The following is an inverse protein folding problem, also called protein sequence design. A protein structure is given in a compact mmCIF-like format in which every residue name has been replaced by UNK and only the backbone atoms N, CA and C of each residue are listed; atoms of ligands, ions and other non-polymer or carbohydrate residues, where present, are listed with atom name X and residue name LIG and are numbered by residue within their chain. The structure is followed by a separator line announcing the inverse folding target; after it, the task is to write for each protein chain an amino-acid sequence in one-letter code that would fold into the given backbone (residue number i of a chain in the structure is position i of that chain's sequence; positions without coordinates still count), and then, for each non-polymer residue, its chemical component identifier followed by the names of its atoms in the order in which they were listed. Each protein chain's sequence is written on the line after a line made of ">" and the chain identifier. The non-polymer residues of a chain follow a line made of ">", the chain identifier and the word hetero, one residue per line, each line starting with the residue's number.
data_IF_653581105996
#
_entry.id   IF_653581105996
#
_cell.length_a   1.000
_cell.length_b   1.000
_cell.length_c   1.000
_cell.angle_alpha   90.00
_cell.angle_beta   90.00
_cell.angle_gamma   90.00
#
_symmetry.space_group_name_H-M   'P 1'
#
loop_
_entity.id
_entity.type
_entity.pdbx_description
1 polymer ?
#
# COMPACT_ATOMS: atom_id res chain seq x y z
N UNK A 1 20.04 3.56 -11.37
CA UNK A 1 18.79 3.69 -10.77
C UNK A 1 17.42 3.80 -11.32
N UNK A 2 17.15 4.93 -12.55
CA UNK A 2 15.85 4.86 -13.36
C UNK A 2 15.11 3.38 -13.83
N UNK A 3 16.17 2.51 -13.60
CA UNK A 3 15.79 1.07 -14.45
C UNK A 3 15.52 0.21 -12.94
N UNK A 4 15.52 0.54 -11.78
CA UNK A 4 15.44 -0.71 -10.73
C UNK A 4 14.10 -0.02 -10.15
N UNK A 5 13.49 1.60 -10.37
CA UNK A 5 12.10 1.90 -10.27
C UNK A 5 10.85 1.44 -11.81
N UNK A 6 11.78 1.33 -13.12
CA UNK A 6 10.92 1.04 -14.41
C UNK A 6 10.48 -0.81 -14.16
N UNK A 7 11.78 -1.60 -13.44
CA UNK A 7 10.97 -2.89 -12.62
C UNK A 7 10.24 -2.91 -11.71
N UNK A 8 10.02 -2.19 -11.01
CA UNK A 8 9.38 -2.02 -9.53
C UNK A 8 7.52 -1.43 -10.23
N UNK A 9 7.79 -0.87 -10.87
CA UNK A 9 6.56 -0.47 -11.72
C UNK A 9 5.81 -1.95 -12.64
N UNK A 10 7.05 -2.54 -13.74
CA UNK A 10 6.57 -3.42 -14.25
C UNK A 10 6.50 -4.57 -13.35
N UNK A 11 7.05 -4.81 -12.38
CA UNK A 11 6.36 -5.77 -11.15
C UNK A 11 4.83 -5.94 -10.74
N UNK A 12 5.12 -4.55 -10.62
CA UNK A 12 3.25 -3.98 -9.60
C UNK A 12 2.14 -4.29 -10.81
N UNK A 13 2.74 -4.10 -12.49
CA UNK A 13 1.79 -4.27 -13.27
C UNK A 13 1.24 -5.67 -13.35
N UNK A 14 2.83 -6.70 -13.37
CA UNK A 14 2.70 -8.34 -13.44
C UNK A 14 2.37 -8.82 -12.34
N UNK A 15 2.43 -8.29 -11.32
CA UNK A 15 1.62 -8.71 -9.78
C UNK A 15 0.07 -8.59 -10.05
N UNK A 16 -0.66 -7.32 -10.42
CA UNK A 16 -1.75 -7.02 -10.76
C UNK A 16 -2.52 -7.88 -11.85
N UNK A 17 -1.74 -8.42 -13.15
CA UNK A 17 -2.52 -9.18 -13.75
C UNK A 17 -2.35 -10.50 -13.05
N UNK A 18 -1.31 -10.95 -12.57
CA UNK A 18 -1.28 -12.45 -11.55
C UNK A 18 -2.54 -12.57 -10.95
N UNK A 19 -3.07 -11.26 -9.68
CA UNK A 19 -3.67 -11.60 -9.10
C UNK A 19 -5.16 -11.92 -9.42
N UNK A 20 -5.15 -10.54 -10.89
CA UNK A 20 -6.37 -10.40 -11.06
C UNK A 20 -7.08 -12.29 -11.84
N UNK A 21 -6.00 -12.85 -12.22
CA UNK A 21 -6.28 -13.85 -13.17
C UNK A 21 -6.45 -14.95 -11.41
N UNK A 22 -5.46 -15.01 -11.23
CA UNK A 22 -6.21 -16.35 -9.84
C UNK A 22 -7.52 -15.71 -9.24
N UNK A 23 -7.43 -14.86 -9.00
CA UNK A 23 -8.95 -14.19 -8.78
C UNK A 23 -10.49 -14.47 -9.63
N UNK A 24 -10.13 -14.58 -10.30
CA UNK A 24 -11.28 -15.08 -11.58
C UNK A 24 -11.52 -16.40 -11.55
N UNK A 25 -10.19 -17.43 -11.54
CA UNK A 25 -9.89 -18.93 -11.26
C UNK A 25 -10.65 -19.19 -10.18
N UNK A 26 -10.53 -18.55 -8.61
CA UNK A 26 -11.36 -18.85 -7.49
C UNK A 26 -12.65 -18.44 -7.63
N UNK A 27 -13.94 -17.44 -8.49
CA UNK A 27 -15.06 -17.06 -8.73
C UNK A 27 -15.90 -18.19 -9.76
N UNK A 28 -15.05 -19.09 -10.53
CA UNK A 28 -16.45 -19.93 -11.21
C UNK A 28 -17.32 -21.14 -10.18
N UNK A 29 -17.55 -21.26 -9.31
CA UNK A 29 -18.21 -21.72 -8.16
C UNK A 29 -19.23 -21.12 -7.19
N UNK A 30 -20.35 -20.76 -8.07
CA UNK A 30 -21.84 -20.45 -7.45
C UNK A 30 -21.90 -19.79 -6.02
N UNK A 31 -22.31 -18.62 -5.69
CA UNK A 31 -23.30 -17.98 -5.10
C UNK A 31 -23.36 -16.64 -4.72
N UNK A 32 -24.46 -16.69 -4.80
CA UNK A 32 -24.57 -14.60 -4.72
C UNK A 32 -24.42 -14.07 -3.68
N UNK A 33 -23.03 -13.73 -3.87
CA UNK A 33 -22.49 -12.89 -2.79
C UNK A 33 -21.36 -11.81 -3.12
N UNK A 34 -21.29 -11.25 -4.19
CA UNK A 34 -20.55 -10.23 -4.82
C UNK A 34 -20.54 -9.49 -4.48
N UNK A 35 -21.32 -8.19 -3.77
CA UNK A 35 -21.15 -6.40 -3.57
C UNK A 35 -20.23 -5.75 -2.89
N UNK A 36 -19.98 -6.59 -1.71
CA UNK A 36 -18.92 -5.89 -0.79
C UNK A 36 -17.35 -5.24 -1.50
N UNK A 37 -16.96 -6.89 -2.53
CA UNK A 37 -15.73 -7.06 -3.01
C UNK A 37 -15.83 -6.27 -3.85
N UNK A 38 -16.96 -6.74 -4.89
CA UNK A 38 -16.96 -5.45 -6.26
C UNK A 38 -16.89 -3.93 -5.52
N UNK A 39 -17.66 -3.43 -5.12
CA UNK A 39 -18.22 -1.92 -3.87
C UNK A 39 -16.21 -1.35 -3.51
N UNK A 40 -15.22 -2.46 -3.10
CA UNK A 40 -14.00 -1.92 -2.54
C UNK A 40 -13.31 -1.70 -3.81
N UNK A 41 -13.32 -2.35 -4.72
CA UNK A 41 -12.52 -3.02 -6.04
C UNK A 41 -12.98 -1.69 -7.05
N UNK A 42 -14.39 -1.54 -7.17
CA UNK A 42 -15.10 -0.47 -7.53
C UNK A 42 -14.38 1.37 -7.26
N UNK A 43 -14.10 0.98 -5.51
CA UNK A 43 -13.99 2.45 -4.92
C UNK A 43 -12.45 2.61 -5.46
N UNK A 44 -11.57 1.58 -5.41
CA UNK A 44 -10.60 1.92 -5.48
C UNK A 44 -10.10 2.42 -7.10
N UNK A 45 -10.52 1.80 -7.83
CA UNK A 45 -10.52 2.10 -9.27
C UNK A 45 -10.43 3.65 -9.54
N UNK A 46 -11.74 3.97 -8.96
CA UNK A 46 -12.18 5.37 -9.27
C UNK A 46 -11.12 6.43 -8.28
N UNK A 47 -11.03 6.01 -6.71
CA UNK A 47 -9.74 6.79 -6.58
C UNK A 47 -8.09 7.08 -7.45
N UNK A 48 -7.90 5.98 -7.61
CA UNK A 48 -7.04 5.63 -8.62
C UNK A 48 -6.78 6.35 -9.46
N UNK A 49 -8.15 6.19 -10.69
CA UNK A 49 -8.27 6.61 -12.06
C UNK A 49 -8.09 8.74 -11.30
N UNK A 50 -8.76 9.16 -10.65
CA UNK A 50 -8.82 10.90 -9.53
C UNK A 50 -7.55 11.10 -9.37
N UNK A 51 -6.57 10.53 -8.82
CA UNK A 51 -5.37 11.13 -8.51
C UNK A 51 -4.06 10.73 -9.32
N UNK A 52 -4.36 10.00 -10.46
CA UNK A 52 -3.24 9.42 -11.13
C UNK A 52 -2.80 10.55 -11.88
N UNK A 53 -3.08 11.14 -12.17
CA UNK A 53 -2.77 12.66 -13.38
C UNK A 53 -1.40 13.36 -11.73
N UNK A 54 -2.82 14.17 -10.98
CA UNK A 54 -1.49 14.50 -10.11
C UNK A 54 -0.35 14.28 -9.53
N UNK A 55 -0.48 12.44 -9.01
CA UNK A 55 0.09 12.13 -8.56
C UNK A 55 1.80 11.94 -9.35
N UNK A 56 1.25 11.51 -10.75
CA UNK A 56 2.50 11.36 -11.72
C UNK A 56 3.26 12.58 -11.84
N UNK A 57 2.46 13.49 -11.59
CA UNK A 57 3.09 15.14 -11.78
C UNK A 57 4.21 15.49 -10.15
N UNK A 58 3.71 15.33 -8.85
CA UNK A 58 3.51 15.69 -7.83
C UNK A 58 4.81 15.18 -7.96
N UNK A 59 5.29 13.43 -8.39
CA UNK A 59 6.23 12.16 -8.01
C UNK A 59 7.46 12.68 -8.83
N UNK A 60 7.03 13.19 -9.85
CA UNK A 60 7.67 14.33 -11.23
C UNK A 60 8.63 15.34 -10.75
N UNK A 61 8.00 16.11 -10.07
CA UNK A 61 8.41 17.30 -9.14
C UNK A 61 9.49 17.21 -8.04
N UNK A 62 8.93 16.23 -7.29
CA UNK A 62 9.75 15.82 -6.34
C UNK A 62 11.22 15.34 -6.90
N UNK A 63 11.00 14.80 -7.84
CA UNK A 63 12.51 14.01 -8.19
C UNK A 63 13.35 14.96 -8.72
N UNK A 64 13.07 16.45 -9.67
CA UNK A 64 13.78 17.32 -10.03
C UNK A 64 13.17 18.26 -9.92
N UNK A 65 13.49 18.92 -8.55
CA UNK A 65 12.75 19.90 -7.90
C UNK A 65 13.15 21.58 -8.35
N UNK A 66 12.65 21.88 -9.55
CA UNK A 66 12.96 23.25 -9.42
C UNK A 66 12.63 24.32 -8.86
N UNK A 67 13.60 25.70 -8.94
CA UNK A 67 13.68 26.80 -8.06
C UNK A 67 12.18 27.73 -8.29
N UNK A 68 11.36 27.04 -9.15
CA UNK A 68 10.15 27.81 -8.63
C UNK A 68 8.98 26.87 -8.41
N UNK A 69 9.13 25.43 -8.25
CA UNK A 69 7.59 24.64 -8.39
C UNK A 69 7.40 24.42 -6.96
N UNK A 70 8.01 25.20 -5.97
CA UNK A 70 7.31 25.28 -4.30
C UNK A 70 6.13 25.50 -4.17
N UNK A 71 5.23 26.55 -5.35
CA UNK A 71 3.99 26.59 -5.00
C UNK A 71 3.00 25.87 -5.77
N UNK A 72 3.78 24.89 -6.90
CA UNK A 72 2.73 23.80 -7.16
C UNK A 72 2.84 22.22 -7.07
N UNK A 73 3.92 22.48 -6.08
CA UNK A 73 4.30 21.18 -5.27
C UNK A 73 3.16 21.23 -3.83
N UNK A 74 3.03 22.54 -3.53
CA UNK A 74 2.29 23.01 -2.26
C UNK A 74 0.97 22.58 -2.63
N UNK A 75 0.72 22.80 -4.00
CA UNK A 75 -0.72 22.90 -4.56
C UNK A 75 -1.67 21.16 -4.84
N UNK A 76 -0.88 20.72 -5.32
CA UNK A 76 -0.81 19.46 -5.78
C UNK A 76 -0.79 18.40 -4.12
N UNK A 77 -0.04 18.88 -3.36
CA UNK A 77 -0.21 17.79 -1.87
C UNK A 77 -1.60 18.16 -1.65
N UNK A 78 -1.92 19.62 -1.53
CA UNK A 78 -3.37 19.95 -1.13
C UNK A 78 -4.46 19.21 -1.56
N UNK A 79 -4.90 18.86 -2.81
CA UNK A 79 -5.64 18.18 -3.56
C UNK A 79 -5.00 16.95 -3.42
N UNK A 80 -4.74 16.25 -3.41
CA UNK A 80 -3.94 14.94 -3.27
C UNK A 80 -4.25 14.37 -1.74
N UNK A 81 -3.72 15.59 -0.65
CA UNK A 81 -4.38 15.24 1.12
C UNK A 81 -5.63 15.08 1.03
N UNK A 82 -6.28 16.03 0.37
CA UNK A 82 -8.31 16.33 -0.21
C UNK A 82 -8.40 14.87 -0.23
N UNK A 83 -7.99 14.50 -1.14
CA UNK A 83 -8.56 12.89 -2.24
C UNK A 83 -8.13 12.21 -1.22
N UNK A 84 -7.00 11.37 -0.30
CA UNK A 84 -6.65 10.64 0.45
C UNK A 84 -7.53 10.60 1.55
N UNK A 85 -7.98 11.77 2.31
CA UNK A 85 -8.05 12.09 3.53
C UNK A 85 -9.66 11.63 3.00
N UNK A 86 -10.57 12.10 1.64
CA UNK A 86 -12.08 11.14 1.81
C UNK A 86 -12.18 9.76 1.48
N UNK A 87 -10.86 9.44 0.41
CA UNK A 87 -10.69 7.75 0.74
C UNK A 87 -10.91 7.23 1.64
N UNK A 88 -9.67 7.43 3.04
CA UNK A 88 -9.80 6.99 4.26
C UNK A 88 -10.69 6.83 4.85
N UNK A 89 -11.53 8.28 4.73
CA UNK A 89 -12.99 8.08 5.90
C UNK A 89 -13.79 7.21 5.16
N UNK A 90 -14.03 7.03 3.60
CA UNK A 90 -15.19 6.12 2.77
C UNK A 90 -14.06 4.42 3.51
N UNK A 91 -13.51 4.20 3.22
CA UNK A 91 -12.81 2.65 3.47
C UNK A 91 -12.68 2.42 5.38
N UNK A 92 -12.64 3.22 6.13
CA UNK A 92 -12.97 3.44 7.32
C UNK A 92 -14.15 3.15 7.80
N UNK A 93 -15.48 3.55 6.96
CA UNK A 93 -16.86 3.61 7.35
C UNK A 93 -17.04 2.30 6.64
N UNK A 94 -16.45 1.81 5.76
CA UNK A 94 -17.25 0.43 5.05
C UNK A 94 -16.88 -1.14 5.72
N UNK A 95 -16.37 -1.20 6.89
CA UNK A 95 -15.82 -2.20 7.93
C UNK A 95 -16.96 -3.33 7.20
N UNK A 96 -15.75 -4.08 7.16
CA UNK A 96 -16.93 -5.47 5.98
C UNK A 96 -16.58 -6.37 7.16
N UNK A 97 -17.53 -7.24 7.61
CA UNK A 97 -17.41 -8.05 8.44
C UNK A 97 -18.50 -9.36 8.03
N UNK A 98 -18.64 -9.67 7.11
CA UNK A 98 -19.10 -10.75 6.33
C UNK A 98 -18.07 -11.91 5.69
N UNK A 99 -17.15 -11.40 5.31
CA UNK A 99 -16.01 -12.30 4.20
C UNK A 99 -14.36 -12.05 4.99
N UNK A 100 -14.12 -13.01 5.29
CA UNK A 100 -12.92 -12.90 5.42
C UNK A 100 -12.02 -12.23 4.39
N UNK A 101 -12.46 -12.90 3.20
CA UNK A 101 -11.63 -11.89 2.17
C UNK A 101 -11.85 -10.25 1.63
N UNK A 102 -13.30 -10.01 2.46
CA UNK A 102 -13.45 -8.79 2.06
C UNK A 102 -12.94 -8.14 2.98
N UNK A 103 -12.35 -8.70 4.33
CA UNK A 103 -11.95 -8.10 5.54
C UNK A 103 -10.25 -7.73 4.95
N UNK A 104 -9.84 -9.37 4.85
CA UNK A 104 -8.38 -8.58 4.04
C UNK A 104 -8.26 -7.50 3.18
N UNK A 105 -8.84 -7.76 2.16
CA UNK A 105 -8.94 -6.75 0.77
C UNK A 105 -9.32 -5.51 1.32
N UNK A 106 -10.41 -4.62 2.61
CA UNK A 106 -10.37 -3.54 3.04
C UNK A 106 -9.12 -3.34 4.24
N UNK A 107 -8.69 -4.16 4.77
CA UNK A 107 -7.45 -4.19 5.30
C UNK A 107 -5.96 -3.77 4.59
N UNK A 108 -5.98 -4.20 3.88
CA UNK A 108 -4.89 -3.90 2.66
C UNK A 108 -5.08 -2.85 2.09
N UNK A 109 -6.67 -2.02 1.50
CA UNK A 109 -6.60 -0.99 1.04
C UNK A 109 -6.70 0.52 2.08
N UNK A 110 -6.81 0.28 3.14
CA UNK A 110 -6.73 0.82 3.72
C UNK A 110 -5.39 0.95 4.64
N UNK A 111 -4.21 -0.35 4.65
CA UNK A 111 -2.69 0.25 4.87
C UNK A 111 -2.54 1.24 3.48
N UNK A 112 -2.24 0.88 2.30
CA UNK A 112 -2.04 1.42 1.13
C UNK A 112 -2.40 2.95 0.95
N UNK A 113 -3.92 2.83 1.52
CA UNK A 113 -4.64 4.32 1.18
C UNK A 113 -3.31 5.31 2.41
N UNK A 114 -3.13 4.66 3.52
CA UNK A 114 -2.25 5.42 4.54
C UNK A 114 -0.56 5.81 4.03
N UNK A 115 -0.01 5.04 3.55
CA UNK A 115 1.00 4.70 2.94
C UNK A 115 0.82 5.94 1.47
N UNK A 116 0.09 5.53 0.71
CA UNK A 116 -0.09 6.66 -0.16
C UNK A 116 0.04 7.90 0.41
N UNK A 117 -0.98 8.09 1.18
CA UNK A 117 -1.18 9.21 1.83
C UNK A 117 -0.35 10.26 2.36
N UNK A 118 0.81 9.29 2.76
CA UNK A 118 2.65 9.54 3.80
C UNK A 118 3.29 9.76 2.56
N UNK A 119 2.80 9.26 1.22
CA UNK A 119 3.96 9.82 0.37
C UNK A 119 3.95 11.11 -0.34
N UNK A 120 2.35 11.42 -0.28
CA UNK A 120 2.10 13.36 -1.04
C UNK A 120 2.22 13.76 0.30
N UNK A 121 2.24 13.84 1.68
CA UNK A 121 2.65 14.66 2.77
C UNK A 121 3.28 15.34 2.74
N UNK A 122 3.64 16.68 3.18
CA UNK A 122 4.91 16.81 3.03
C UNK A 122 5.60 16.99 4.91
N UNK A 123 6.83 16.69 4.19
CA UNK A 123 7.87 16.53 5.85
C UNK A 123 7.70 17.82 6.35
N UNK A 124 6.73 18.14 7.54
CA UNK A 124 7.11 19.02 8.49
C UNK A 124 8.33 19.17 9.29
N UNK A 125 8.72 20.45 9.50
CA UNK A 125 10.12 20.52 9.67
C UNK A 125 10.06 20.97 11.68
N UNK A 126 8.79 21.14 12.18
CA UNK A 126 8.56 20.31 13.39
C UNK A 126 8.63 19.51 14.44
N UNK A 127 9.84 19.52 15.88
CA UNK A 127 9.97 18.53 16.52
C UNK A 127 8.64 17.83 16.53
N UNK A 128 7.21 17.76 16.64
CA UNK A 128 6.20 16.63 17.13
C UNK A 128 6.25 16.11 15.54
N UNK A 129 5.86 14.55 15.56
CA UNK A 129 5.08 13.41 15.00
C UNK A 129 4.80 14.22 13.84
N UNK A 130 5.03 14.32 12.67
CA UNK A 130 4.66 15.03 11.51
C UNK A 130 3.21 13.98 11.21
N UNK A 131 2.49 14.74 10.37
CA UNK A 131 1.49 13.87 9.80
C UNK A 131 1.41 12.76 8.78
N UNK A 132 2.90 12.96 7.96
CA UNK A 132 3.55 11.99 7.45
C UNK A 132 3.78 10.90 8.54
N UNK A 133 4.53 11.09 9.45
CA UNK A 133 5.02 9.93 10.32
C UNK A 133 4.04 8.96 10.81
N UNK A 134 2.92 9.73 11.15
CA UNK A 134 1.69 9.46 11.71
C UNK A 134 1.26 8.21 10.38
N UNK A 135 0.70 8.67 9.42
CA UNK A 135 0.23 8.14 8.44
C UNK A 135 1.23 6.71 7.83
N UNK A 136 2.22 6.74 8.08
CA UNK A 136 3.40 5.58 8.24
C UNK A 136 3.35 4.52 8.83
N UNK A 137 2.95 5.08 10.44
CA UNK A 137 2.90 3.97 11.23
C UNK A 137 1.33 3.25 11.14
N UNK A 138 0.51 4.20 10.82
CA UNK A 138 -0.89 3.70 10.80
C UNK A 138 -0.97 2.72 9.59
N UNK A 139 0.01 2.63 8.75
CA UNK A 139 -0.01 1.75 7.64
C UNK A 139 0.91 0.45 8.46
N UNK A 140 1.59 0.42 9.15
CA UNK A 140 3.13 -0.11 9.48
C UNK A 140 2.40 -1.12 10.18
N UNK A 141 1.32 -0.48 10.75
CA UNK A 141 0.07 -1.29 11.88
C UNK A 141 -0.36 -2.16 11.20
N UNK A 142 -1.37 -1.83 10.23
CA UNK A 142 -2.03 -2.61 9.44
C UNK A 142 -1.48 -4.16 9.10
N UNK A 143 0.03 -3.67 8.27
CA UNK A 143 0.14 -4.26 7.43
C UNK A 143 0.92 -5.31 8.60
N UNK A 144 1.56 -5.08 9.53
CA UNK A 144 1.95 -6.05 10.85
C UNK A 144 1.37 -7.10 10.97
N UNK A 145 -0.17 -6.35 11.48
CA UNK A 145 -1.11 -7.43 11.85
C UNK A 145 -1.93 -8.67 10.84
N UNK A 146 -1.02 -7.96 9.37
CA UNK A 146 -2.03 -8.60 8.07
C UNK A 146 -0.53 -10.04 7.96
N UNK A 147 0.45 -9.45 8.46
CA UNK A 147 2.29 -10.29 8.49
C UNK A 147 1.81 -11.37 9.32
N UNK A 148 1.35 -11.00 10.51
CA UNK A 148 0.77 -11.94 11.93
C UNK A 148 -0.01 -12.84 11.17
N UNK A 149 -1.34 -12.40 11.18
CA UNK A 149 -2.30 -13.44 10.32
C UNK A 149 -1.40 -14.41 9.71
N UNK A 150 -0.55 -14.06 8.34
CA UNK A 150 -0.41 -14.58 6.99
C UNK A 150 0.54 -15.44 7.46
N UNK A 151 1.60 -15.54 8.38
CA UNK A 151 3.02 -16.42 9.05
C UNK A 151 1.94 -17.19 9.48
N UNK A 152 0.71 -17.67 10.06
CA UNK A 152 -0.06 -18.83 11.12
C UNK A 152 -0.52 -19.25 10.14
N UNK A 153 -0.89 -18.94 8.41
CA UNK A 153 -1.89 -19.46 7.53
C UNK A 153 -1.18 -19.85 6.07
N UNK A 154 -0.03 -19.13 5.83
CA UNK A 154 0.84 -19.50 4.79
C UNK A 154 2.13 -19.66 5.08
N UNK A 155 2.88 -20.22 4.13
CA UNK A 155 4.29 -21.30 3.97
C UNK A 155 5.10 -19.67 3.85
N UNK A 156 6.51 -20.15 4.18
CA UNK A 156 7.38 -18.96 4.15
C UNK A 156 7.77 -18.79 2.83
N UNK A 157 7.63 -19.22 1.98
CA UNK A 157 7.67 -19.23 0.18
C UNK A 157 6.65 -18.55 -0.42
N UNK A 158 5.33 -18.07 -0.05
CA UNK A 158 4.34 -17.95 -0.54
C UNK A 158 4.18 -16.44 -1.03
N UNK A 159 3.42 -15.89 -1.92
CA UNK A 159 3.90 -14.83 -2.17
C UNK A 159 2.82 -14.01 -1.95
N UNK A 160 1.90 -14.23 -1.24
CA UNK A 160 1.15 -13.39 -0.34
C UNK A 160 1.51 -12.88 0.88
N UNK A 161 2.47 -13.34 1.01
CA UNK A 161 3.28 -13.49 2.18
C UNK A 161 4.68 -12.67 2.09
N UNK A 162 5.08 -12.97 0.78
CA UNK A 162 6.34 -12.30 0.31
C UNK A 162 6.10 -10.93 0.11
N UNK A 163 4.79 -10.47 -0.51
CA UNK A 163 4.00 -9.38 -0.89
C UNK A 163 3.84 -8.35 0.25
N UNK A 164 3.28 -8.79 1.09
CA UNK A 164 2.92 -8.00 2.64
C UNK A 164 4.64 -7.47 2.99
N UNK A 165 5.63 -8.42 3.03
CA UNK A 165 6.95 -8.57 3.33
C UNK A 165 7.64 -7.10 2.50
N UNK A 166 7.53 -7.24 1.76
CA UNK A 166 8.14 -6.12 0.29
C UNK A 166 7.44 -5.03 0.48
N UNK A 167 6.15 -4.92 1.15
CA UNK A 167 5.56 -3.71 1.39
C UNK A 167 5.83 -3.15 2.68
N UNK A 168 5.87 -3.80 4.26
CA UNK A 168 6.33 -2.84 4.78
C UNK A 168 8.20 -2.87 5.12
N UNK A 169 8.72 -3.63 4.19
CA UNK A 169 9.86 -3.27 3.85
C UNK A 169 10.26 -1.81 3.34
N UNK A 170 9.05 -1.47 2.37
CA UNK A 170 9.12 -0.19 1.37
C UNK A 170 8.76 0.43 2.60
N UNK A 171 7.75 0.83 3.68
CA UNK A 171 7.25 1.22 3.89
C UNK A 171 8.15 2.42 5.66
N UNK A 172 8.95 1.06 6.09
CA UNK A 172 10.08 0.96 7.13
C UNK A 172 11.56 1.83 6.12
N UNK A 173 11.63 1.78 5.22
CA UNK A 173 12.60 2.33 4.30
C UNK A 173 12.70 3.80 3.51
N UNK A 174 10.98 4.05 3.41
CA UNK A 174 10.54 5.48 2.88
C UNK A 174 10.11 6.09 4.30
N UNK A 175 9.73 5.36 5.30
CA UNK A 175 9.51 6.40 6.33
C UNK A 175 10.45 7.05 7.54
N UNK A 176 11.69 6.59 7.75
CA UNK A 176 12.86 6.22 8.47
C UNK A 176 12.15 5.85 9.82
N UNK A 177 11.07 5.30 10.32
CA UNK A 177 10.39 5.09 11.50
C UNK A 177 11.40 3.57 11.74
N UNK A 178 12.15 3.31 12.96
CA UNK A 178 13.08 2.73 13.92
C UNK A 178 11.71 1.40 14.32
N UNK A 179 11.72 0.37 13.68
CA UNK A 179 11.35 -1.06 14.28
C UNK A 179 11.97 -2.09 14.60
N UNK A 180 12.94 -2.22 15.46
CA UNK A 180 14.25 -3.12 15.03
C UNK A 180 13.51 -4.72 15.27
N UNK A 181 12.61 -4.69 16.43
CA UNK A 181 11.74 -6.15 15.84
C UNK A 181 11.56 -6.23 14.61
N UNK A 182 10.51 -5.52 14.18
CA UNK A 182 9.89 -5.79 12.68
C UNK A 182 10.60 -6.05 11.81
N UNK A 183 12.10 -5.14 11.98
CA UNK A 183 13.38 -5.61 10.88
C UNK A 183 13.73 -6.84 10.65
N UNK A 184 13.84 -7.28 11.61
CA UNK A 184 14.58 -8.75 12.49
C UNK A 184 13.48 -9.83 11.93
N UNK A 185 12.28 -10.09 12.16
CA UNK A 185 11.57 -10.61 11.61
C UNK A 185 11.33 -10.77 9.83
N UNK A 186 11.35 -9.32 9.53
CA UNK A 186 11.42 -9.29 7.95
C UNK A 186 12.54 -10.29 6.97
N UNK A 187 13.65 -10.20 7.85
CA UNK A 187 14.87 -10.82 7.77
C UNK A 187 14.81 -12.20 7.85
N UNK A 188 14.13 -12.53 8.54
CA UNK A 188 14.51 -13.70 9.11
C UNK A 188 13.31 -14.53 8.08
N UNK A 189 11.88 -13.63 7.77
CA UNK A 189 11.07 -14.30 6.85
C UNK A 189 11.82 -14.54 5.11
N UNK A 190 12.56 -13.53 4.81
CA UNK A 190 13.27 -13.64 3.48
C UNK A 190 14.19 -14.56 3.70
N UNK A 191 15.09 -14.88 4.57
CA UNK A 191 16.18 -15.66 4.16
C UNK A 191 15.67 -17.14 4.52
N UNK A 192 14.76 -17.34 5.28
CA UNK A 192 13.30 -18.77 5.24
C UNK A 192 12.95 -19.22 3.97
N UNK A 193 12.39 -17.96 2.57
CA UNK A 193 11.86 -18.25 1.81
C UNK A 193 13.23 -18.36 0.66
N UNK A 194 14.32 -17.65 1.04
CA UNK A 194 15.45 -18.08 -0.16
C UNK A 194 15.66 -19.37 0.57
N UNK A 195 16.38 -20.06 1.50
CA UNK A 195 16.64 -21.17 2.00
C UNK A 195 15.57 -22.37 1.33
N UNK A 196 14.27 -22.23 1.27
CA UNK A 196 12.95 -23.11 1.06
C UNK A 196 12.94 -23.40 -0.45
N UNK A 197 13.74 -22.27 -1.40
CA UNK A 197 13.95 -22.40 -3.09
C UNK A 197 14.81 -23.05 -3.73
N UNK A 198 15.70 -23.73 -2.67
CA UNK A 198 17.30 -24.65 -3.40
C UNK A 198 16.73 -25.77 -3.24
#
# INVERSE_FOLDING_TARGET
>A
MAQKLQLLWRVRKGNFEAESANTRRAQEKDHPRGAVGEDLLALKEIHCARVAEEEDELFSLLRFPGPQEERRISHLREILGESYTSYEALLQAAVPTRSTSAVLAHRILLADAYFFHARVEGRSVSASESAQQRLYRRSIDVYSDLLELAKRSLTSTDDSLLCIVEKISQILRESHIHEPVLVVEITTLLDRAESGRN
#
